data_IF_833557467978
#
_entry.id   IF_833557467978
#
_cell.length_a   1.000
_cell.length_b   1.000
_cell.length_c   1.000
_cell.angle_alpha   90.00
_cell.angle_beta   90.00
_cell.angle_gamma   90.00
#
_symmetry.space_group_name_H-M   'P 1'
#
loop_
_entity.id
_entity.type
_entity.pdbx_description
1 polymer ?
#
# COMPACT_ATOMS: atom_id res chain seq x y z
N UNK A 1 6.03 3.14 9.89
CA UNK A 1 4.40 3.84 9.32
C UNK A 1 4.89 3.90 7.65
N UNK A 2 4.96 3.86 6.90
CA UNK A 2 4.49 4.15 5.27
C UNK A 2 2.99 4.35 4.78
N UNK A 3 2.67 5.84 4.84
CA UNK A 3 1.22 6.30 4.28
C UNK A 3 1.49 7.05 3.55
N UNK A 4 0.69 6.98 2.35
CA UNK A 4 0.88 8.39 1.51
C UNK A 4 -0.66 8.88 2.02
N UNK A 5 -0.62 10.33 2.54
CA UNK A 5 -1.93 10.73 3.56
C UNK A 5 -3.07 11.28 2.56
N UNK A 6 -2.80 12.04 1.05
CA UNK A 6 -2.95 11.97 -0.30
C UNK A 6 -4.16 11.10 -0.37
N UNK A 7 -2.98 9.85 -0.91
CA UNK A 7 -3.62 9.03 -1.48
C UNK A 7 -4.92 8.51 -0.51
N UNK A 8 -4.48 8.44 0.57
CA UNK A 8 -6.02 7.75 1.86
C UNK A 8 -6.69 9.08 1.74
N UNK A 9 -6.84 10.16 1.37
CA UNK A 9 -7.93 11.27 1.25
C UNK A 9 -8.73 10.68 -0.20
N UNK A 10 -8.00 10.37 -1.40
CA UNK A 10 -8.45 10.20 -2.65
C UNK A 10 -9.66 8.45 -1.70
N UNK A 11 -8.61 7.70 -1.28
CA UNK A 11 -9.91 6.44 -1.04
C UNK A 11 -10.67 7.06 -0.51
N UNK A 12 -10.50 7.56 0.77
CA UNK A 12 -11.90 7.86 1.86
C UNK A 12 -13.21 8.57 0.79
N UNK A 13 -12.77 8.94 -0.52
CA UNK A 13 -14.29 9.64 -1.16
C UNK A 13 -15.11 8.70 -1.44
N UNK A 14 -14.45 7.19 -1.76
CA UNK A 14 -14.76 6.59 -2.69
C UNK A 14 -15.27 5.17 -1.89
N UNK A 15 -14.83 5.37 -1.11
CA UNK A 15 -15.00 4.18 -0.05
C UNK A 15 -14.69 4.53 1.65
N UNK A 16 -15.64 5.21 2.49
CA UNK A 16 -15.87 5.89 3.31
C UNK A 16 -14.49 5.22 4.82
N UNK A 17 -15.06 3.95 4.68
CA UNK A 17 -14.60 2.77 5.59
C UNK A 17 -12.85 2.49 5.15
N UNK A 18 -12.25 2.87 3.98
CA UNK A 18 -11.26 2.66 3.32
C UNK A 18 -10.06 3.55 4.19
N UNK A 19 -10.55 4.83 4.97
CA UNK A 19 -9.71 5.57 5.80
C UNK A 19 -9.48 4.50 7.00
N UNK A 20 -10.19 3.34 7.56
CA UNK A 20 -9.47 2.84 8.73
C UNK A 20 -8.59 1.91 8.52
N UNK A 21 -7.83 1.43 6.66
CA UNK A 21 -6.75 1.04 6.74
C UNK A 21 -5.66 1.77 6.35
N UNK A 22 -5.60 3.21 7.12
CA UNK A 22 -4.32 3.79 7.22
C UNK A 22 -4.09 3.33 8.77
N UNK A 23 -2.26 2.76 8.85
CA UNK A 23 -1.09 2.77 7.90
C UNK A 23 -0.90 1.93 7.08
N UNK A 24 -0.43 1.70 5.95
CA UNK A 24 0.09 0.53 5.16
C UNK A 24 1.05 0.27 5.84
N UNK A 25 1.30 -0.87 6.33
CA UNK A 25 2.13 -1.63 6.81
C UNK A 25 3.52 -2.23 6.04
N UNK A 26 4.64 -1.86 6.43
CA UNK A 26 5.84 -2.41 5.43
C UNK A 26 6.46 -3.27 6.84
N UNK A 27 6.86 -4.34 6.64
CA UNK A 27 7.71 -4.93 7.58
C UNK A 27 9.34 -5.04 7.32
N UNK A 28 9.90 -4.83 7.91
CA UNK A 28 11.19 -4.65 7.63
C UNK A 28 12.19 -5.71 8.27
N UNK A 29 13.03 -7.08 7.97
CA UNK A 29 13.32 -7.99 8.97
C UNK A 29 14.90 -8.05 8.54
N UNK A 30 15.64 -8.05 9.44
CA UNK A 30 17.78 -8.50 9.21
C UNK A 30 17.70 -9.79 8.83
N UNK A 31 17.99 -10.79 8.68
CA UNK A 31 18.24 -12.09 8.43
C UNK A 31 19.97 -12.40 8.35
N UNK A 32 20.84 -13.26 8.49
CA UNK A 32 21.93 -13.76 8.22
C UNK A 32 22.14 -13.91 6.17
N UNK A 33 21.01 -13.57 5.60
CA UNK A 33 21.44 -13.69 4.28
C UNK A 33 20.62 -11.75 3.60
N UNK A 34 20.50 -11.24 4.77
CA UNK A 34 20.15 -10.07 4.25
C UNK A 34 19.01 -8.98 4.72
N UNK A 35 19.14 -7.96 4.07
CA UNK A 35 17.73 -6.99 4.68
C UNK A 35 16.50 -7.32 3.40
N UNK A 36 15.14 -8.05 4.32
CA UNK A 36 14.27 -8.39 3.77
C UNK A 36 13.00 -7.11 3.87
N UNK A 37 12.17 -6.80 2.51
CA UNK A 37 11.07 -5.95 2.75
C UNK A 37 9.95 -6.86 2.37
N UNK A 38 9.17 -6.36 3.22
CA UNK A 38 7.55 -7.14 3.10
C UNK A 38 6.39 -5.93 2.62
N UNK A 39 5.75 -6.62 1.97
CA UNK A 39 4.56 -5.24 1.76
C UNK A 39 3.04 -5.75 1.72
N UNK A 40 2.33 -5.43 2.38
CA UNK A 40 1.19 -5.82 1.71
C UNK A 40 0.39 -4.92 0.66
N UNK A 41 -0.16 -5.65 -0.37
CA UNK A 41 -0.26 -5.11 -1.46
C UNK A 41 -1.94 -4.14 -1.30
N UNK A 42 -2.42 -3.35 -1.05
CA UNK A 42 -3.66 -2.23 -1.36
C UNK A 42 -4.80 -2.97 -1.96
N UNK A 43 -4.35 -3.32 -3.42
CA UNK A 43 -5.27 -3.57 -4.10
C UNK A 43 -6.23 -5.07 -2.94
N UNK A 44 -5.48 -6.10 -2.81
CA UNK A 44 -5.89 -6.88 -1.61
C UNK A 44 -7.21 -7.17 -1.20
N UNK A 45 -6.50 -5.78 -0.43
CA UNK A 45 -7.71 -5.27 0.65
C UNK A 45 -8.65 -4.87 -0.06
N UNK A 46 -8.50 -3.50 -1.01
CA UNK A 46 -9.74 -2.91 -1.73
C UNK A 46 -10.90 -3.95 -2.90
N UNK A 47 -10.15 -5.55 -3.07
CA UNK A 47 -10.94 -6.24 -4.33
C UNK A 47 -12.65 -6.28 -3.55
N UNK A 48 -12.75 -6.85 -2.15
CA UNK A 48 -13.59 -7.15 -1.54
C UNK A 48 -14.80 -6.38 -1.95
N UNK A 49 -14.49 -4.68 -2.03
CA UNK A 49 -15.67 -3.84 -2.30
C UNK A 49 -16.11 -3.10 -3.58
N UNK A 50 -15.23 -4.35 -4.40
CA UNK A 50 -16.23 -3.95 -6.11
C UNK A 50 -15.94 -2.53 -6.78
N UNK A 51 -15.33 -1.45 -6.07
CA UNK A 51 -15.13 -0.13 -6.66
C UNK A 51 -13.74 -0.07 -7.11
N UNK A 52 -14.38 0.45 -8.77
CA UNK A 52 -13.03 0.30 -9.90
C UNK A 52 -11.84 1.06 -9.49
N UNK A 53 -12.38 2.32 -9.19
CA UNK A 53 -12.21 3.66 -8.98
C UNK A 53 -10.82 3.67 -7.38
N UNK A 54 -11.67 2.90 -6.55
CA UNK A 54 -11.06 2.86 -5.54
C UNK A 54 -9.62 1.47 -5.41
N UNK A 55 -9.68 0.63 -6.86
CA UNK A 55 -8.56 -0.20 -7.05
C UNK A 55 -7.93 0.51 -8.06
N UNK A 56 -8.31 1.21 -9.08
CA UNK A 56 -7.19 1.71 -9.46
C UNK A 56 -6.39 2.77 -8.91
N UNK A 57 -6.86 3.56 -7.69
CA UNK A 57 -5.90 3.76 -6.81
C UNK A 57 -5.01 3.44 -6.07
N UNK A 58 -5.80 1.96 -5.72
CA UNK A 58 -5.02 1.09 -4.81
C UNK A 58 -3.73 0.73 -5.68
N UNK A 59 -3.85 0.04 -6.73
CA UNK A 59 -2.86 -0.35 -8.04
C UNK A 59 -1.52 0.78 -7.99
N UNK A 60 -2.17 1.90 -8.26
CA UNK A 60 -1.56 3.08 -8.12
C UNK A 60 -0.66 3.49 -7.43
N UNK A 61 -1.14 3.10 -6.17
CA UNK A 61 -0.12 2.94 -4.74
C UNK A 61 0.81 2.02 -5.02
N UNK A 62 0.58 0.82 -4.68
CA UNK A 62 1.30 -0.32 -4.77
C UNK A 62 2.33 -0.15 -5.80
N UNK A 63 1.94 0.14 -7.48
CA UNK A 63 3.19 0.64 -8.37
C UNK A 63 4.39 1.23 -7.52
N UNK A 64 4.26 2.24 -6.85
CA UNK A 64 4.71 3.83 -6.24
C UNK A 64 5.17 3.06 -4.89
N UNK A 65 5.33 2.75 -4.15
CA UNK A 65 5.76 1.51 -2.91
C UNK A 65 6.76 0.68 -3.36
N UNK A 66 6.32 -0.38 -4.06
CA UNK A 66 6.99 -1.18 -4.93
C UNK A 66 8.40 -0.84 -5.39
N UNK A 67 8.20 0.30 -6.26
CA UNK A 67 9.35 1.27 -7.43
C UNK A 67 10.32 1.75 -6.17
N UNK A 68 9.75 2.38 -4.81
CA UNK A 68 10.83 2.53 -4.04
C UNK A 68 11.53 1.25 -3.12
N UNK A 69 10.86 0.43 -2.77
CA UNK A 69 10.90 -0.93 -2.08
C UNK A 69 12.54 -1.40 -2.85
N UNK A 70 11.89 -1.35 -4.16
CA UNK A 70 13.57 -2.04 -5.10
C UNK A 70 14.44 -0.97 -5.25
N UNK A 71 14.32 0.73 -5.59
CA UNK A 71 15.36 1.39 -5.31
C UNK A 71 16.29 1.40 -4.19
N UNK A 72 15.63 1.11 -3.38
CA UNK A 72 15.94 0.87 -1.50
C UNK A 72 16.93 -0.64 -1.54
N UNK A 73 16.27 -1.36 -2.26
CA UNK A 73 17.13 -3.19 -1.88
C UNK A 73 18.34 -3.44 -2.95
N UNK A 74 18.55 -2.09 -4.16
CA UNK A 74 19.80 -2.02 -4.78
C UNK A 74 21.08 -1.53 -4.12
#
# INVERSE_FOLDING_TARGET
MVGNPLIMKEMVKHVPDAGSYAPVTVLIDERADGVHVSYDKMESYLRHYGSSEALAVAQNLDAKITALLRECAG
#
